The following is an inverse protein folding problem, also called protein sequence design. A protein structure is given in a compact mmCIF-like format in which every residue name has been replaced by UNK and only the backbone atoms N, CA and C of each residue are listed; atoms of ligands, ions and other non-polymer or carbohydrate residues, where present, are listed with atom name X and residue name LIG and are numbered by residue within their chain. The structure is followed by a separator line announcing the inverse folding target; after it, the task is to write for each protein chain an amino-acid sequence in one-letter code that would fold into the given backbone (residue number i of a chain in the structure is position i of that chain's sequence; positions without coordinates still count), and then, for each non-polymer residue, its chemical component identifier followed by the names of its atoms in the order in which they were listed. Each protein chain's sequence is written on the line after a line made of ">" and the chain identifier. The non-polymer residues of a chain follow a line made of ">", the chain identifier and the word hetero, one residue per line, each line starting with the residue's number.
data_IF_670151021169
#
_entry.id   IF_670151021169
#
_cell.length_a   1.000
_cell.length_b   1.000
_cell.length_c   1.000
_cell.angle_alpha   90.00
_cell.angle_beta   90.00
_cell.angle_gamma   90.00
#
_symmetry.space_group_name_H-M   'P 1'
#
loop_
_entity.id
_entity.type
_entity.pdbx_description
1 polymer ?
#
# COMPACT_ATOMS: atom_id res chain seq x y z
N UNK A 1 3.14 30.97 1.68
CA UNK A 1 3.73 31.37 3.20
C UNK A 1 3.83 30.13 3.45
N UNK A 2 4.75 29.47 3.96
CA UNK A 2 4.84 28.36 5.09
C UNK A 2 4.54 28.65 5.96
N UNK A 3 2.95 27.94 6.76
CA UNK A 3 2.20 27.83 7.72
C UNK A 3 3.17 27.20 8.60
N UNK A 4 3.86 28.27 10.02
CA UNK A 4 4.68 27.27 10.90
C UNK A 4 3.26 26.95 11.86
N UNK A 5 3.49 25.41 12.08
CA UNK A 5 2.33 25.04 13.06
C UNK A 5 3.50 24.99 14.01
N UNK A 6 3.20 25.89 14.76
CA UNK A 6 2.99 26.51 16.25
C UNK A 6 2.57 25.30 16.97
N UNK A 7 3.22 24.47 18.04
CA UNK A 7 2.28 23.87 19.35
C UNK A 7 2.24 24.97 20.09
N UNK A 8 1.00 25.16 21.05
CA UNK A 8 1.04 26.06 22.09
C UNK A 8 1.44 25.17 23.28
N UNK A 9 1.53 25.93 24.33
CA UNK A 9 2.19 25.41 25.62
C UNK A 9 1.09 24.43 26.19
N UNK A 10 -0.58 24.54 26.08
CA UNK A 10 -1.49 24.02 26.31
C UNK A 10 -1.38 22.71 25.52
N UNK A 11 -1.69 22.98 23.74
CA UNK A 11 -1.36 21.57 23.07
C UNK A 11 0.07 20.70 23.94
N UNK A 12 0.53 20.95 24.15
CA UNK A 12 2.30 20.01 25.05
C UNK A 12 1.90 19.82 26.17
N UNK A 13 1.29 20.77 27.37
CA UNK A 13 0.60 20.18 27.92
C UNK A 13 -0.64 19.08 28.02
N UNK A 14 -1.57 19.30 27.33
CA UNK A 14 -2.17 18.03 27.47
C UNK A 14 -2.28 17.33 26.57
N UNK A 15 -1.12 16.87 25.89
CA UNK A 15 -0.19 15.63 24.84
C UNK A 15 0.18 14.72 25.79
N UNK A 16 1.40 15.68 27.08
CA UNK A 16 1.71 14.57 27.70
C UNK A 16 0.90 14.29 29.02
N UNK A 17 -0.19 14.56 28.98
CA UNK A 17 -1.17 14.33 30.01
C UNK A 17 -1.82 13.07 29.30
N UNK A 18 -2.13 13.15 28.52
CA UNK A 18 -2.71 11.93 27.27
C UNK A 18 -1.72 11.09 27.64
N UNK A 19 -0.59 10.97 27.40
CA UNK A 19 0.25 9.70 27.48
C UNK A 19 0.90 9.22 28.80
N UNK A 20 0.68 10.06 29.69
CA UNK A 20 0.59 9.33 31.00
C UNK A 20 -0.36 8.74 31.67
N UNK A 21 -1.93 9.40 31.33
CA UNK A 21 -3.06 8.50 30.98
C UNK A 21 -3.44 7.63 31.16
N UNK A 22 -2.56 7.33 29.46
CA UNK A 22 -2.65 5.91 28.69
C UNK A 22 -1.57 4.99 29.62
N UNK A 23 -0.73 5.24 30.10
CA UNK A 23 0.31 4.62 30.49
C UNK A 23 -0.24 3.75 32.05
N UNK A 24 -1.69 4.43 32.59
CA UNK A 24 -1.79 3.90 33.48
C UNK A 24 -3.11 3.62 33.33
N UNK A 25 -3.54 3.53 32.08
CA UNK A 25 -4.93 2.95 32.21
C UNK A 25 -4.84 1.23 31.71
N UNK A 26 -5.78 0.49 32.19
CA UNK A 26 -5.86 -0.71 32.06
C UNK A 26 -5.98 -1.58 30.93
N UNK A 27 -4.95 -2.32 30.73
CA UNK A 27 -4.28 -2.81 29.73
C UNK A 27 -5.72 -3.59 28.94
N UNK A 28 -6.74 -3.88 30.12
CA UNK A 28 -7.89 -5.00 29.62
C UNK A 28 -9.17 -4.02 28.31
N UNK A 29 -8.79 -2.59 28.24
CA UNK A 29 -9.28 -1.83 27.40
C UNK A 29 -8.45 -1.97 26.20
N UNK A 30 -7.79 -2.45 25.70
CA UNK A 30 -6.78 -2.74 24.79
C UNK A 30 -7.55 -4.16 24.20
N UNK A 31 -7.95 -5.15 24.91
CA UNK A 31 -8.62 -6.27 24.29
C UNK A 31 -9.31 -6.32 23.99
N UNK A 32 -9.45 -6.77 22.71
CA UNK A 32 -10.45 -7.01 21.84
C UNK A 32 -11.92 -7.95 21.89
N UNK A 33 -12.51 -7.72 22.44
CA UNK A 33 -13.69 -8.64 23.06
C UNK A 33 -14.45 -8.97 22.09
N UNK A 34 -14.82 -10.29 22.02
CA UNK A 34 -15.45 -10.55 20.91
C UNK A 34 -15.23 -11.20 19.43
N UNK A 35 -13.84 -11.22 19.51
CA UNK A 35 -13.08 -11.71 18.13
C UNK A 35 -13.17 -13.18 18.58
N UNK A 36 -14.42 -13.99 17.94
CA UNK A 36 -14.45 -15.47 17.60
C UNK A 36 -13.32 -16.25 16.54
N UNK A 37 -12.59 -16.62 17.00
CA UNK A 37 -10.99 -17.09 16.21
C UNK A 37 -11.39 -17.53 14.86
N UNK A 38 -12.85 -17.91 14.92
CA UNK A 38 -13.22 -18.56 13.71
C UNK A 38 -13.72 -17.56 12.56
N UNK A 39 -14.28 -16.24 12.94
CA UNK A 39 -14.83 -15.14 12.23
C UNK A 39 -13.63 -13.88 12.30
N UNK A 40 -12.38 -14.96 12.12
CA UNK A 40 -11.12 -13.78 11.20
C UNK A 40 -11.35 -14.52 9.67
N UNK A 41 -11.52 -12.91 9.21
CA UNK A 41 -12.17 -13.06 7.71
C UNK A 41 -10.72 -13.93 6.93
N UNK A 42 -9.11 -13.90 7.70
CA UNK A 42 -8.27 -14.63 6.47
C UNK A 42 -9.03 -16.22 6.98
N UNK A 43 -9.64 -16.40 7.93
CA UNK A 43 -9.68 -17.81 8.24
C UNK A 43 -10.79 -18.39 6.98
N UNK A 44 -11.87 -17.83 6.49
CA UNK A 44 -12.75 -18.02 5.33
C UNK A 44 -12.27 -18.29 3.88
N UNK A 45 -11.20 -17.33 3.98
CA UNK A 45 -10.86 -17.03 2.53
C UNK A 45 -9.56 -18.46 2.13
N UNK A 46 -8.99 -19.54 3.25
CA UNK A 46 -8.20 -20.20 3.40
C UNK A 46 -6.67 -19.71 2.99
N UNK A 47 -6.56 -18.27 2.88
CA UNK A 47 -5.41 -17.24 2.74
C UNK A 47 -4.86 -17.64 4.34
N UNK A 48 -3.71 -18.64 4.16
CA UNK A 48 -3.27 -18.86 6.10
C UNK A 48 -1.92 -17.77 6.18
N UNK A 49 -1.55 -16.37 5.56
CA UNK A 49 -0.49 -15.97 6.01
C UNK A 49 0.66 -16.67 5.36
N UNK A 50 1.64 -16.61 6.19
CA UNK A 50 2.82 -17.25 6.76
C UNK A 50 2.62 -18.70 6.91
N UNK A 51 2.57 -19.36 5.78
CA UNK A 51 2.60 -21.12 5.70
C UNK A 51 3.53 -22.00 5.10
N UNK A 52 4.48 -23.05 5.76
CA UNK A 52 4.69 -23.93 5.05
C UNK A 52 4.53 -24.16 3.65
N UNK A 53 5.52 -23.71 2.37
CA UNK A 53 5.18 -23.57 1.03
C UNK A 53 4.42 -22.48 0.64
N UNK A 54 3.60 -21.07 1.44
CA UNK A 54 3.58 -20.14 1.12
C UNK A 54 4.43 -19.08 -0.42
N UNK A 55 5.71 -19.81 0.13
CA UNK A 55 6.59 -19.11 -1.14
C UNK A 55 7.27 -19.48 -2.09
N UNK A 56 6.73 -21.15 -2.33
CA UNK A 56 7.61 -22.04 -2.87
C UNK A 56 7.15 -21.64 -4.41
N UNK A 57 6.26 -20.89 -4.54
CA UNK A 57 5.75 -20.07 -6.01
C UNK A 57 6.73 -19.05 -6.00
N UNK A 58 6.61 -18.17 -5.25
CA UNK A 58 7.29 -16.78 -5.52
C UNK A 58 8.93 -17.04 -5.07
N UNK A 59 9.53 -18.24 -4.33
CA UNK A 59 10.97 -18.26 -4.69
C UNK A 59 10.94 -19.13 -5.93
N UNK A 60 10.55 -20.20 -6.38
CA UNK A 60 10.85 -20.57 -7.73
C UNK A 60 10.69 -20.23 -9.07
N UNK A 61 9.54 -18.37 -8.90
CA UNK A 61 9.56 -17.02 -9.51
C UNK A 61 11.34 -16.55 -9.26
N UNK A 62 11.50 -16.13 -8.67
CA UNK A 62 12.61 -15.27 -8.02
C UNK A 62 14.02 -16.00 -8.32
N UNK A 63 14.06 -17.63 -8.00
CA UNK A 63 15.91 -18.18 -7.90
C UNK A 63 15.41 -18.95 -9.30
N UNK A 64 14.86 -18.93 -9.97
CA UNK A 64 14.78 -20.14 -10.79
C UNK A 64 14.47 -19.76 -12.77
N UNK A 65 13.99 -18.46 -12.87
CA UNK A 65 13.66 -17.08 -13.71
C UNK A 65 12.44 -17.43 -14.15
N UNK A 66 10.97 -16.96 -14.13
CA UNK A 66 10.02 -17.57 -14.88
C UNK A 66 10.14 -16.84 -16.35
N UNK A 67 10.51 -18.33 -17.17
CA UNK A 67 10.02 -18.26 -18.51
C UNK A 67 8.37 -18.86 -18.79
N UNK A 68 7.62 -17.19 -18.13
CA UNK A 68 6.40 -17.37 -18.70
C UNK A 68 5.47 -16.45 -19.18
N UNK A 69 6.37 -16.31 -20.35
CA UNK A 69 5.96 -15.56 -21.77
C UNK A 69 6.20 -16.32 -22.58
N UNK A 70 5.21 -17.41 -22.77
CA UNK A 70 4.71 -18.13 -23.87
C UNK A 70 4.17 -17.29 -25.26
N UNK A 71 3.72 -16.44 -24.50
CA UNK A 71 3.24 -15.69 -26.24
C UNK A 71 3.32 -13.85 -25.90
N UNK A 72 3.74 -13.26 -26.70
CA UNK A 72 3.89 -12.05 -26.96
C UNK A 72 2.69 -11.21 -27.59
N UNK A 73 1.85 -11.36 -27.35
CA UNK A 73 0.60 -10.39 -28.05
C UNK A 73 0.63 -9.24 -28.51
N UNK A 74 0.65 -8.46 -29.52
CA UNK A 74 0.47 -7.26 -29.56
C UNK A 74 -0.90 -6.85 -29.42
N UNK A 75 -1.09 -6.04 -28.39
CA UNK A 75 -2.57 -5.27 -28.63
C UNK A 75 -2.97 -4.20 -29.67
N UNK A 76 -2.19 -3.50 -30.44
CA UNK A 76 -2.58 -2.58 -31.02
C UNK A 76 -2.48 -1.18 -30.29
N UNK A 77 -2.23 -1.58 -28.73
CA UNK A 77 -2.81 -0.49 -27.85
C UNK A 77 -1.66 0.52 -27.90
N UNK A 78 -1.63 1.73 -27.64
CA UNK A 78 -0.18 2.48 -27.03
C UNK A 78 -0.98 3.24 -25.67
N UNK A 79 -0.20 2.91 -24.64
CA UNK A 79 -0.27 3.00 -23.25
C UNK A 79 1.16 4.72 -22.69
N UNK A 80 0.10 5.31 -22.00
CA UNK A 80 1.05 6.28 -22.13
C UNK A 80 1.80 5.76 -20.32
N UNK A 81 1.50 4.64 -19.79
CA UNK A 81 1.29 4.69 -18.25
C UNK A 81 1.31 2.87 -18.62
N UNK A 82 2.18 2.21 -17.72
CA UNK A 82 1.68 0.53 -17.47
C UNK A 82 1.80 0.12 -16.00
N UNK A 83 0.99 -0.24 -15.29
CA UNK A 83 1.32 0.02 -13.52
C UNK A 83 1.00 -1.80 -13.19
N UNK A 84 2.91 -2.52 -12.95
CA UNK A 84 2.59 -3.66 -12.50
C UNK A 84 2.29 -4.23 -11.35
N UNK A 85 1.14 -4.65 -10.57
CA UNK A 85 0.89 -5.42 -9.66
C UNK A 85 -0.12 -4.52 -8.81
N UNK A 86 -0.85 -4.97 -8.34
CA UNK A 86 -2.38 -4.14 -7.75
C UNK A 86 -1.99 -4.05 -6.26
N UNK A 87 -0.84 -3.79 -6.20
CA UNK A 87 -0.76 -3.74 -4.03
C UNK A 87 -0.98 -2.27 -3.73
N UNK A 88 -1.06 -2.25 -2.52
CA UNK A 88 -0.83 -0.52 -2.42
C UNK A 88 0.06 0.62 -2.65
N UNK A 89 1.55 -0.29 -3.15
CA UNK A 89 2.43 0.96 -3.92
C UNK A 89 1.82 0.92 -5.39
N UNK A 90 1.55 0.23 -5.95
CA UNK A 90 0.67 0.11 -7.21
C UNK A 90 -0.59 0.92 -7.29
N UNK A 91 -1.91 0.66 -6.57
CA UNK A 91 -2.60 1.90 -6.46
C UNK A 91 -2.18 3.14 -6.04
N UNK A 92 -1.16 3.48 -5.27
CA UNK A 92 -0.74 4.80 -4.85
C UNK A 92 -0.21 5.45 -5.95
N UNK A 93 0.61 4.46 -6.82
CA UNK A 93 1.38 5.56 -8.01
C UNK A 93 0.57 5.60 -8.87
N UNK A 94 -0.83 4.40 -9.29
CA UNK A 94 -2.12 5.26 -9.98
C UNK A 94 -2.85 6.34 -9.43
N UNK A 95 -2.91 6.40 -8.00
CA UNK A 95 -3.60 7.37 -7.81
C UNK A 95 -2.88 9.03 -7.82
N UNK A 96 -1.61 8.81 -8.03
CA UNK A 96 -0.40 9.73 -8.16
C UNK A 96 -0.25 10.52 -9.81
N UNK A 97 -0.37 9.57 -10.24
CA UNK A 97 -0.53 9.68 -11.94
C UNK A 97 -1.83 10.32 -11.86
N UNK A 98 -2.86 9.53 -11.69
CA UNK A 98 -4.39 10.67 -11.84
C UNK A 98 -4.08 11.82 -11.06
N UNK A 99 -3.93 11.89 -9.97
CA UNK A 99 -3.81 13.48 -9.46
C UNK A 99 -2.70 14.36 -9.79
N UNK A 100 -1.68 14.07 -10.60
CA UNK A 100 -0.50 15.02 -11.09
C UNK A 100 -1.43 15.74 -12.21
N UNK A 101 -0.55 17.09 -12.57
CA UNK A 101 -1.63 18.05 -13.17
C UNK A 101 -0.80 17.07 -14.77
N UNK A 102 -1.80 17.06 -15.87
CA UNK A 102 -0.93 16.39 -17.40
C UNK A 102 -0.20 17.14 -18.00
N UNK A 103 1.38 16.60 -17.45
CA UNK A 103 2.40 17.45 -18.17
C UNK A 103 1.95 17.56 -19.84
N UNK A 104 2.23 18.65 -20.47
CA UNK A 104 1.58 18.68 -22.03
C UNK A 104 2.58 18.00 -22.71
N UNK A 105 2.03 17.06 -23.79
CA UNK A 105 2.85 16.11 -24.16
C UNK A 105 3.35 17.31 -25.05
N UNK A 106 4.58 17.04 -25.30
CA UNK A 106 5.75 17.95 -26.15
C UNK A 106 5.48 17.38 -27.26
N UNK A 107 5.04 17.89 -28.52
CA UNK A 107 4.46 17.40 -29.89
C UNK A 107 5.80 17.56 -30.49
N UNK A 108 6.41 17.27 -30.94
CA UNK A 108 8.02 16.97 -31.69
C UNK A 108 6.97 16.92 -32.84
N UNK A 109 7.17 17.94 -33.24
CA UNK A 109 6.79 18.27 -34.79
C UNK A 109 7.99 17.60 -35.52
N UNK A 110 8.14 16.81 -36.47
CA UNK A 110 9.37 16.22 -37.51
C UNK A 110 9.06 17.39 -38.54
N UNK A 111 9.71 18.56 -38.31
CA UNK A 111 9.93 19.02 -39.73
C UNK A 111 11.19 18.46 -40.43
N UNK A 112 10.69 18.92 -41.81
CA UNK A 112 11.80 18.48 -43.36
C UNK A 112 12.47 16.90 -42.87
#
# INVERSE_FOLDING_TARGET
>A
MKKKLSITRRDFINGVSYGLAASVAPIDFLKAKNIDPFKYPPALTGIRGNHPGSFDHAHRLALAGGNFLEEIIDLGESNDLIVVGGGISGLSQHIFIKSAPLKSKHTYTRQS
#
